data_IF_997605822407
#
_entry.id   IF_997605822407
#
_cell.length_a   1.000
_cell.length_b   1.000
_cell.length_c   1.000
_cell.angle_alpha   90.00
_cell.angle_beta   90.00
_cell.angle_gamma   90.00
#
_symmetry.space_group_name_H-M   'P 1'
#
loop_
_entity.id
_entity.type
_entity.pdbx_description
1 polymer ?
#
# COMPACT_ATOMS: atom_id res chain seq x y z
N UNK A 1 19.70 9.22 -11.63
CA UNK A 1 19.86 10.33 -11.35
C UNK A 1 19.30 11.19 -11.99
N UNK A 2 18.98 11.83 -13.45
CA UNK A 2 19.34 12.10 -15.00
C UNK A 2 17.27 12.46 -14.40
N UNK A 3 16.16 11.95 -14.05
CA UNK A 3 14.76 12.08 -13.50
C UNK A 3 14.99 13.05 -12.96
N UNK A 4 15.83 12.44 -11.60
CA UNK A 4 15.97 13.37 -10.42
C UNK A 4 16.00 14.84 -10.96
N UNK A 5 17.35 15.08 -11.25
CA UNK A 5 17.60 16.31 -11.98
C UNK A 5 16.76 16.70 -12.93
N UNK A 6 16.19 16.46 -13.59
CA UNK A 6 15.16 17.19 -14.60
C UNK A 6 13.73 17.42 -13.46
N UNK A 7 13.35 16.87 -12.26
CA UNK A 7 12.20 17.29 -11.41
C UNK A 7 13.35 18.24 -10.68
N UNK A 8 14.17 18.22 -9.88
CA UNK A 8 14.40 19.73 -9.26
C UNK A 8 14.84 20.89 -9.91
N UNK A 9 15.29 20.73 -11.51
CA UNK A 9 15.65 21.89 -12.19
C UNK A 9 14.50 22.46 -12.18
N UNK A 10 13.13 22.08 -12.09
CA UNK A 10 12.12 23.04 -11.94
C UNK A 10 11.92 24.13 -11.09
N UNK A 11 12.61 23.74 -9.72
CA UNK A 11 13.06 24.20 -9.00
C UNK A 11 13.63 25.11 -8.53
N UNK A 12 14.42 24.99 -9.23
CA UNK A 12 15.89 25.97 -8.80
C UNK A 12 16.78 25.20 -7.51
N UNK A 13 16.81 23.73 -7.17
CA UNK A 13 17.04 23.16 -6.13
C UNK A 13 18.61 23.47 -6.24
N UNK A 14 19.27 23.78 -5.04
CA UNK A 14 20.48 23.41 -4.73
C UNK A 14 21.35 21.88 -5.09
N UNK A 15 22.28 22.16 -5.41
CA UNK A 15 23.06 21.13 -5.14
C UNK A 15 23.15 20.03 -3.93
N UNK A 16 23.16 20.44 -3.05
CA UNK A 16 23.02 20.34 -1.30
C UNK A 16 21.73 19.83 -1.22
N UNK A 17 20.57 20.20 -1.39
CA UNK A 17 19.63 19.77 -1.53
C UNK A 17 19.71 18.45 -2.27
N UNK A 18 19.47 18.63 -3.60
CA UNK A 18 19.94 17.36 -4.21
C UNK A 18 20.35 16.28 -3.99
N UNK A 19 21.55 16.57 -3.15
CA UNK A 19 22.34 15.17 -2.51
C UNK A 19 21.41 14.68 -1.39
N UNK A 20 21.31 15.38 -0.64
CA UNK A 20 19.97 14.97 0.62
C UNK A 20 18.77 14.33 -0.30
N UNK A 21 18.05 14.63 -1.58
CA UNK A 21 16.77 14.06 -1.58
C UNK A 21 17.07 12.93 -2.60
N UNK A 22 18.85 12.57 -3.21
CA UNK A 22 18.99 11.35 -3.77
C UNK A 22 19.70 10.55 -2.64
N UNK A 23 19.72 10.90 -1.92
CA UNK A 23 20.11 9.84 -0.29
C UNK A 23 19.42 9.23 0.06
N UNK A 24 18.04 10.29 0.24
CA UNK A 24 16.53 9.78 0.92
C UNK A 24 16.16 8.79 -0.04
N UNK A 25 16.13 8.98 -1.35
CA UNK A 25 15.88 7.81 -2.46
C UNK A 25 16.88 6.87 -2.40
N UNK A 26 18.02 6.94 -2.08
CA UNK A 26 18.66 5.50 -1.72
C UNK A 26 19.49 5.10 -3.53
N UNK A 27 19.61 6.76 -3.91
CA UNK A 27 20.27 6.52 -5.20
C UNK A 27 21.93 6.57 -5.37
N UNK A 28 22.31 6.20 -5.87
CA UNK A 28 24.14 6.05 -5.85
C UNK A 28 24.48 7.14 -6.39
N UNK A 29 25.39 8.35 -5.41
CA UNK A 29 26.02 9.61 -5.76
C UNK A 29 27.40 9.05 -6.79
N UNK A 30 26.79 9.17 -8.28
CA UNK A 30 28.10 9.22 -8.74
C UNK A 30 29.40 10.49 -8.94
N UNK A 31 29.65 11.00 -8.38
CA UNK A 31 30.17 12.03 -8.06
C UNK A 31 29.26 13.42 -8.30
N UNK A 32 28.20 13.64 -8.90
CA UNK A 32 27.71 14.49 -9.03
C UNK A 32 26.97 14.95 -8.28
N UNK A 33 26.56 15.17 -7.04
CA UNK A 33 26.41 15.74 -5.98
C UNK A 33 27.48 15.79 -4.96
N UNK A 34 27.29 16.77 -4.41
CA UNK A 34 28.88 17.25 -2.91
C UNK A 34 27.92 15.98 -1.83
N UNK A 35 29.46 15.40 -1.63
CA UNK A 35 29.40 14.45 -0.23
C UNK A 35 28.49 15.29 1.03
N UNK A 36 28.48 14.00 1.43
CA UNK A 36 27.15 14.55 2.87
C UNK A 36 27.57 14.35 4.31
N UNK A 37 29.38 13.72 4.19
CA UNK A 37 30.15 13.03 5.15
C UNK A 37 29.79 14.33 6.45
N UNK A 38 30.23 15.61 6.11
CA UNK A 38 30.36 16.48 7.15
C UNK A 38 29.09 17.35 7.74
N UNK A 39 28.02 16.40 7.45
CA UNK A 39 26.92 16.53 8.55
C UNK A 39 26.45 15.11 9.16
N UNK A 40 26.12 15.52 10.49
CA UNK A 40 25.97 14.98 11.54
C UNK A 40 24.54 13.86 11.11
N UNK A 41 24.41 13.12 11.24
CA UNK A 41 22.96 12.50 10.94
C UNK A 41 22.07 13.24 10.88
N UNK A 42 21.67 13.66 12.91
CA UNK A 42 20.82 14.71 13.39
C UNK A 42 20.58 15.86 11.99
N UNK A 43 21.41 16.56 11.52
CA UNK A 43 21.90 17.88 10.81
C UNK A 43 21.15 17.24 9.64
N UNK A 44 21.41 16.42 9.06
CA UNK A 44 21.62 15.82 7.36
C UNK A 44 19.55 15.73 7.42
N UNK A 45 19.19 14.85 8.34
CA UNK A 45 17.77 14.84 8.46
C UNK A 45 16.78 15.85 8.40
N UNK A 46 17.36 16.90 9.48
CA UNK A 46 17.17 18.01 9.10
C UNK A 46 16.82 18.79 8.19
N UNK A 47 17.50 18.85 7.52
CA UNK A 47 18.21 20.11 6.33
C UNK A 47 17.40 18.73 4.91
N UNK A 48 17.32 17.57 5.25
CA UNK A 48 16.25 16.81 4.11
C UNK A 48 15.04 17.12 4.17
N UNK A 49 14.14 17.83 5.19
CA UNK A 49 12.66 18.08 5.72
C UNK A 49 12.70 19.38 4.89
N UNK A 50 13.91 19.98 5.14
CA UNK A 50 13.99 21.72 5.17
C UNK A 50 13.93 21.87 3.52
N UNK A 51 14.65 20.72 2.92
CA UNK A 51 14.84 20.67 1.41
C UNK A 51 13.59 20.42 0.48
N UNK A 52 12.67 19.07 1.31
CA UNK A 52 11.17 18.66 0.48
C UNK A 52 10.31 19.63 0.70
N UNK A 53 10.63 20.67 2.28
CA UNK A 53 9.52 21.71 2.48
C UNK A 53 9.87 22.60 1.29
N UNK A 54 10.93 23.14 0.58
CA UNK A 54 11.02 24.27 0.19
C UNK A 54 10.70 23.69 -1.28
N UNK A 55 11.15 22.61 -1.29
CA UNK A 55 10.25 22.10 -2.97
C UNK A 55 9.03 21.51 -3.49
N UNK A 56 8.03 22.18 -1.96
CA UNK A 56 7.13 22.41 -2.04
C UNK A 56 6.08 23.85 -2.01
N UNK A 57 7.20 24.73 -1.74
CA UNK A 57 7.25 26.33 -1.73
C UNK A 57 7.41 26.72 -2.88
N UNK A 58 8.71 25.54 -3.46
CA UNK A 58 9.24 26.28 -5.24
C UNK A 58 8.33 26.05 -6.30
N UNK A 59 7.36 24.59 -6.11
CA UNK A 59 6.43 24.09 -7.04
C UNK A 59 5.22 25.37 -7.10
N UNK A 60 5.00 25.82 -5.49
CA UNK A 60 3.89 26.18 -5.64
C UNK A 60 3.94 28.05 -5.89
N UNK A 61 5.04 28.29 -5.86
CA UNK A 61 5.38 29.78 -6.78
C UNK A 61 4.91 29.78 -7.83
N UNK A 62 5.36 28.52 -9.02
CA UNK A 62 5.08 28.88 -9.94
C UNK A 62 3.44 28.85 -10.65
N UNK A 63 2.34 27.76 -9.81
CA UNK A 63 1.66 27.36 -9.90
C UNK A 63 0.99 27.28 -8.77
N UNK A 64 -0.68 27.66 -8.42
CA UNK A 64 -1.43 26.73 -7.62
C UNK A 64 -1.19 25.27 -7.38
N UNK A 65 -1.09 24.95 -6.21
CA UNK A 65 -0.57 23.25 -5.69
C UNK A 65 -1.58 22.84 -5.29
N UNK A 66 -2.00 21.71 -5.67
CA UNK A 66 -3.26 20.92 -5.07
C UNK A 66 -2.23 19.22 -4.85
N UNK A 67 -2.22 19.28 -3.38
CA UNK A 67 -1.88 18.07 -2.82
C UNK A 67 -2.37 17.07 -2.08
N UNK A 68 -2.78 16.31 -2.88
CA UNK A 68 -3.65 15.10 -1.95
C UNK A 68 -2.94 13.75 -1.06
N UNK A 69 -3.09 13.88 -0.16
CA UNK A 69 -2.49 12.87 0.69
C UNK A 69 -3.69 11.33 1.61
N UNK A 70 -3.40 10.49 0.98
CA UNK A 70 -4.54 9.49 1.04
C UNK A 70 -3.76 8.74 2.99
N UNK A 71 -4.60 8.12 3.04
CA UNK A 71 -4.45 7.31 4.31
C UNK A 71 -3.70 7.69 5.50
N UNK A 72 -3.23 9.02 5.76
CA UNK A 72 -2.39 9.56 6.46
C UNK A 72 -2.19 8.48 8.22
N UNK A 73 -3.14 7.79 8.58
CA UNK A 73 -2.78 7.70 9.78
C UNK A 73 -1.85 5.53 9.21
N UNK A 74 -1.88 5.84 8.22
CA UNK A 74 -0.31 4.63 7.84
C UNK A 74 1.12 5.11 7.74
N UNK A 75 1.25 6.40 7.77
CA UNK A 75 2.50 6.88 7.53
C UNK A 75 3.25 7.32 8.89
N UNK A 76 4.48 6.94 8.10
CA UNK A 76 5.75 6.66 8.96
C UNK A 76 5.58 8.58 9.39
N UNK A 77 6.30 8.30 11.03
CA UNK A 77 6.74 9.29 12.15
C UNK A 77 7.62 10.52 11.29
N UNK A 78 8.45 10.47 10.54
CA UNK A 78 9.46 10.81 9.62
C UNK A 78 8.79 11.85 8.84
N UNK A 79 7.59 11.37 7.98
CA UNK A 79 6.73 11.49 6.69
C UNK A 79 5.50 12.29 7.52
N UNK A 80 5.14 12.36 8.41
CA UNK A 80 3.94 13.31 9.09
C UNK A 80 4.73 14.46 9.59
N UNK A 81 6.19 14.69 9.89
CA UNK A 81 7.03 15.90 10.36
C UNK A 81 6.97 16.59 9.26
N UNK A 82 7.27 16.16 7.81
CA UNK A 82 7.13 16.68 6.52
C UNK A 82 5.80 17.56 6.67
N UNK A 83 4.86 16.74 6.40
CA UNK A 83 3.30 17.26 6.50
C UNK A 83 3.15 18.20 7.96
N UNK A 84 3.61 18.27 8.48
CA UNK A 84 3.37 19.23 9.86
C UNK A 84 4.28 20.80 9.29
N UNK A 85 5.66 20.65 9.24
CA UNK A 85 6.58 21.86 8.88
C UNK A 85 5.06 22.25 6.88
N UNK A 86 5.06 21.38 6.16
CA UNK A 86 4.52 21.87 4.93
C UNK A 86 3.63 22.57 5.32
N UNK A 87 2.21 22.21 6.45
CA UNK A 87 1.01 22.82 6.64
C UNK A 87 1.82 24.37 7.37
N UNK A 88 2.38 24.45 8.48
CA UNK A 88 2.97 25.47 8.84
C UNK A 88 3.25 26.49 7.84
N UNK A 89 3.86 25.36 6.79
CA UNK A 89 4.26 27.29 5.96
C UNK A 89 3.07 27.43 4.03
N UNK A 90 2.02 26.65 4.23
CA UNK A 90 1.09 26.66 3.69
C UNK A 90 0.21 27.76 3.45
N UNK A 91 0.42 28.14 4.92
CA UNK A 91 -0.24 29.52 5.39
C UNK A 91 -0.12 30.82 4.35
N UNK A 92 0.92 31.06 3.86
CA UNK A 92 1.25 32.01 2.56
C UNK A 92 1.61 31.66 1.20
N UNK A 93 1.14 30.69 1.15
CA UNK A 93 1.12 29.83 -0.19
C UNK A 93 0.06 29.18 -0.75
N UNK A 94 -0.03 29.28 -2.01
CA UNK A 94 -1.43 28.42 -3.01
C UNK A 94 -1.58 27.40 -3.35
N UNK A 95 -1.49 26.60 -2.09
CA UNK A 95 -1.68 25.21 -1.87
C UNK A 95 -2.78 25.00 -1.54
N UNK A 96 -3.44 23.91 -2.13
CA UNK A 96 -4.49 23.66 -0.91
C UNK A 96 -3.64 22.07 -0.97
N UNK A 97 -3.68 21.40 0.38
CA UNK A 97 -3.46 20.38 1.07
C UNK A 97 -4.79 19.29 1.34
N UNK A 98 -5.09 18.45 0.61
CA UNK A 98 -6.41 17.48 0.99
C UNK A 98 -5.54 16.20 1.75
N UNK A 99 -5.86 15.38 3.17
CA UNK A 99 -5.17 15.00 4.05
C UNK A 99 -6.63 13.95 4.01
N UNK A 100 -6.51 12.57 3.86
CA UNK A 100 -7.22 11.39 4.10
C UNK A 100 -7.10 10.78 5.32
N UNK A 101 -7.96 10.30 6.23
CA UNK A 101 -7.43 9.16 7.58
C UNK A 101 -8.65 8.92 7.91
N UNK A 102 -8.39 7.91 8.97
CA UNK A 102 -9.14 6.91 9.80
C UNK A 102 -10.04 7.91 11.20
N UNK A 103 -10.60 7.78 11.34
CA UNK A 103 -11.68 8.49 12.60
C UNK A 103 -10.10 8.15 14.27
N UNK A 104 -9.47 7.02 13.97
CA UNK A 104 -8.85 6.97 14.93
C UNK A 104 -7.44 7.10 15.38
N UNK A 105 -7.19 7.68 14.11
CA UNK A 105 -5.93 9.08 13.90
C UNK A 105 -6.09 9.96 14.34
N UNK A 106 -5.68 10.48 15.09
CA UNK A 106 -5.23 12.03 15.81
C UNK A 106 -3.84 12.78 14.97
N UNK A 107 -4.70 13.44 13.81
CA UNK A 107 -3.22 14.06 13.05
C UNK A 107 -3.20 15.21 14.32
N UNK A 108 -1.65 15.36 14.25
CA UNK A 108 -0.55 16.92 14.80
C UNK A 108 -1.19 18.11 14.59
N UNK A 109 -1.83 18.06 13.62
CA UNK A 109 -2.19 19.40 12.54
C UNK A 109 -3.25 19.89 13.17
N UNK A 110 -4.54 19.43 13.76
CA UNK A 110 -6.09 19.75 13.98
C UNK A 110 -5.69 20.72 15.03
N UNK A 111 -6.64 21.83 14.75
CA UNK A 111 -6.54 22.68 15.53
C UNK A 111 -5.90 23.83 15.43
N UNK A 112 -4.64 23.63 14.14
CA UNK A 112 -3.94 24.74 13.76
C UNK A 112 -4.74 25.70 12.68
N UNK A 113 -4.37 26.89 12.56
CA UNK A 113 -4.84 27.71 11.75
C UNK A 113 -4.96 27.79 10.43
N UNK A 114 -6.09 27.55 9.92
CA UNK A 114 -6.66 26.88 8.35
C UNK A 114 -6.00 25.58 7.99
N UNK A 115 -6.37 24.96 9.21
CA UNK A 115 -6.92 23.19 9.02
C UNK A 115 -8.42 23.57 9.44
N UNK A 116 -9.01 22.74 8.41
CA UNK A 116 -10.39 22.44 8.42
C UNK A 116 -10.70 21.03 8.50
N UNK A 117 -11.34 20.66 9.67
CA UNK A 117 -11.12 18.87 9.79
C UNK A 117 -12.64 18.87 8.95
N UNK A 118 -13.45 17.95 8.02
CA UNK A 118 -14.21 17.09 7.44
C UNK A 118 -14.55 16.23 7.84
N UNK A 119 -15.79 15.99 8.52
CA UNK A 119 -16.71 14.44 8.45
C UNK A 119 -17.14 13.85 7.67
N UNK A 120 -16.43 13.02 6.72
CA UNK A 120 -17.33 12.09 5.70
C UNK A 120 -18.25 10.98 6.63
N UNK A 121 -19.61 11.10 6.18
CA UNK A 121 -20.56 10.83 7.14
C UNK A 121 -20.99 9.41 5.96
N UNK A 122 -22.02 8.53 6.44
CA UNK A 122 -22.30 7.60 6.11
C UNK A 122 -23.32 8.03 4.67
N UNK A 123 -23.59 7.55 4.25
CA UNK A 123 -24.90 7.75 2.84
C UNK A 123 -26.16 7.68 3.31
N UNK A 124 -26.81 8.55 3.16
CA UNK A 124 -28.48 8.40 3.47
C UNK A 124 -29.07 7.65 2.27
N UNK A 125 -30.17 7.10 2.57
CA UNK A 125 -31.08 5.96 1.78
C UNK A 125 -30.63 6.44 0.39
N UNK A 126 -30.99 7.45 0.26
CA UNK A 126 -31.43 8.51 -1.13
C UNK A 126 -30.29 8.22 -2.02
N UNK A 127 -29.33 8.40 -1.50
CA UNK A 127 -27.98 8.44 -2.32
C UNK A 127 -27.50 7.14 -2.98
N UNK A 128 -27.74 6.19 -1.67
CA UNK A 128 -27.68 4.71 -1.84
C UNK A 128 -28.37 4.25 -3.05
N UNK A 129 -29.73 4.48 -2.96
CA UNK A 129 -30.05 4.38 -3.97
C UNK A 129 -29.87 4.92 -5.33
N UNK A 130 -29.51 6.30 -5.62
CA UNK A 130 -28.92 6.82 -6.62
C UNK A 130 -27.30 6.07 -7.13
N UNK A 131 -26.20 6.01 -6.09
CA UNK A 131 -25.18 4.97 -6.17
C UNK A 131 -25.48 3.46 -6.89
N UNK A 132 -26.66 2.85 -5.91
CA UNK A 132 -27.21 1.58 -6.88
C UNK A 132 -27.19 1.56 -8.48
N UNK A 133 -27.94 2.98 -8.67
CA UNK A 133 -28.61 3.37 -10.00
C UNK A 133 -27.67 3.35 -11.24
N UNK A 134 -26.18 3.99 -10.20
CA UNK A 134 -25.06 4.35 -11.08
C UNK A 134 -24.29 3.42 -10.98
N UNK A 135 -24.33 1.89 -10.30
CA UNK A 135 -23.36 1.06 -10.97
C UNK A 135 -24.18 -0.31 -11.36
N UNK A 136 -25.78 -0.03 -11.71
CA UNK A 136 -26.61 -1.12 -12.32
C UNK A 136 -26.70 -0.13 -13.25
N UNK A 137 -26.74 0.97 -13.63
CA UNK A 137 -26.84 1.07 -15.26
C UNK A 137 -28.25 0.58 -15.86
N UNK A 138 -27.85 0.50 -17.03
CA UNK A 138 -29.12 0.26 -17.94
C UNK A 138 -29.94 -1.35 -17.37
N UNK A 139 -29.00 -1.67 -16.78
CA UNK A 139 -29.34 -3.13 -16.06
C UNK A 139 -30.73 -3.46 -15.43
N UNK A 140 -31.70 -4.39 -14.68
CA UNK A 140 -32.77 -4.49 -13.84
C UNK A 140 -32.85 -5.24 -12.64
N UNK A 141 -32.56 -4.71 -11.42
CA UNK A 141 -31.80 -5.14 -10.17
C UNK A 141 -33.43 -5.66 -9.76
N UNK A 142 -34.36 -6.41 -9.17
CA UNK A 142 -35.57 -6.61 -8.08
C UNK A 142 -35.23 -5.74 -7.34
N UNK A 143 -36.60 -5.13 -6.47
CA UNK A 143 -36.82 -4.16 -6.06
C UNK A 143 -36.34 -4.87 -3.90
N UNK A 144 -36.40 -5.84 -4.07
CA UNK A 144 -36.60 -6.80 -2.72
C UNK A 144 -34.79 -7.01 -2.75
N UNK A 145 -33.76 -6.95 -3.86
CA UNK A 145 -32.45 -6.79 -3.73
C UNK A 145 -32.10 -5.29 -3.81
N UNK A 146 -32.74 -4.53 -4.21
CA UNK A 146 -32.31 -3.38 -3.82
C UNK A 146 -32.45 -2.64 -2.52
N UNK A 147 -33.43 -3.59 -1.96
CA UNK A 147 -33.49 -3.04 -0.43
C UNK A 147 -32.85 -3.64 0.70
N UNK A 148 -32.07 -4.74 0.10
CA UNK A 148 -31.47 -5.70 1.14
C UNK A 148 -30.54 -4.89 0.62
N UNK A 149 -29.54 -4.72 -0.46
CA UNK A 149 -28.62 -4.16 -0.58
C UNK A 149 -28.01 -2.53 0.00
N UNK A 150 -29.52 -1.82 0.30
CA UNK A 150 -29.49 -0.58 1.18
C UNK A 150 -29.37 -0.74 2.43
N UNK A 151 -29.60 -1.96 3.48
CA UNK A 151 -30.38 -2.44 4.69
C UNK A 151 -28.74 -3.10 4.98
N UNK A 152 -27.84 -3.91 4.63
CA UNK A 152 -26.62 -4.49 4.63
C UNK A 152 -25.77 -3.26 4.53
N UNK A 153 -25.58 -2.59 3.83
CA UNK A 153 -24.60 -2.03 3.24
C UNK A 153 -24.42 -0.94 4.18
N UNK A 154 -25.05 -1.04 5.06
CA UNK A 154 -25.23 0.30 6.61
C UNK A 154 -24.52 1.77 6.08
N UNK A 155 -25.13 2.28 4.52
CA UNK A 155 -24.79 3.34 3.95
C UNK A 155 -23.05 3.59 3.58
N UNK A 156 -22.51 2.26 3.69
CA UNK A 156 -21.45 2.82 3.52
C UNK A 156 -21.01 2.21 2.18
N UNK A 157 -20.44 3.77 0.71
CA UNK A 157 -20.39 3.27 -0.05
C UNK A 157 -19.69 2.11 -1.25
N UNK A 158 -17.98 1.75 0.04
CA UNK A 158 -17.75 0.73 -0.91
C UNK A 158 -18.40 -0.62 -0.95
N UNK A 159 -19.57 -0.43 0.42
CA UNK A 159 -19.91 -1.96 0.59
C UNK A 159 -21.11 -1.90 -0.71
N UNK A 160 -21.76 -0.60 -0.37
CA UNK A 160 -23.07 -0.31 -1.74
C UNK A 160 -22.73 -0.93 -3.28
N UNK A 161 -21.30 -0.06 -3.79
CA UNK A 161 -20.76 -0.81 -4.70
C UNK A 161 -20.25 -2.25 -4.97
N UNK A 162 -19.85 -3.17 -3.77
CA UNK A 162 -19.82 -4.40 -3.98
C UNK A 162 -20.17 -4.93 -4.00
N UNK A 163 -21.55 -5.00 -3.28
CA UNK A 163 -22.89 -5.49 -3.05
C UNK A 163 -23.38 -5.78 -4.47
N UNK A 164 -23.69 -4.79 -4.62
CA UNK A 164 -24.11 -4.17 -6.15
C UNK A 164 -23.53 -4.90 -7.37
N UNK A 165 -22.20 -5.01 -6.99
CA UNK A 165 -21.59 -5.84 -8.09
C UNK A 165 -21.37 -7.09 -8.58
N UNK A 166 -21.37 -7.84 -7.36
CA UNK A 166 -21.76 -9.15 -6.65
C UNK A 166 -23.53 -9.47 -7.46
N UNK A 167 -24.19 -8.71 -6.96
CA UNK A 167 -25.31 -9.45 -7.62
C UNK A 167 -25.57 -9.18 -9.25
N UNK A 168 -24.89 -8.51 -9.79
CA UNK A 168 -24.72 -8.13 -11.47
C UNK A 168 -23.84 -9.35 -11.69
N UNK A 169 -22.91 -9.56 -10.81
CA UNK A 169 -22.06 -10.91 -11.29
C UNK A 169 -22.70 -12.27 -11.55
N UNK A 170 -23.37 -12.61 -10.43
CA UNK A 170 -24.33 -13.20 -10.66
C UNK A 170 -25.77 -13.95 -11.45
N UNK A 171 -25.93 -12.29 -11.88
CA UNK A 171 -27.12 -12.67 -12.88
C UNK A 171 -26.22 -13.28 -13.81
N UNK A 172 -25.45 -12.70 -14.57
CA UNK A 172 -24.55 -12.90 -15.74
C UNK A 172 -24.06 -14.40 -15.65
N UNK A 173 -23.98 -15.16 -14.77
CA UNK A 173 -23.36 -16.47 -14.65
C UNK A 173 -24.41 -17.39 -14.62
N UNK A 174 -25.87 -17.10 -14.54
CA UNK A 174 -27.16 -17.23 -14.71
C UNK A 174 -27.71 -17.71 -16.11
N UNK A 175 -27.41 -16.54 -17.07
CA UNK A 175 -28.20 -16.01 -17.91
C UNK A 175 -28.12 -16.98 -18.96
N UNK A 176 -26.97 -18.40 -19.45
CA UNK A 176 -26.53 -18.90 -20.11
C UNK A 176 -27.47 -20.67 -19.47
N UNK A 177 -27.45 -20.49 -18.28
CA UNK A 177 -28.71 -21.39 -17.96
C UNK A 177 -29.73 -21.30 -17.91
N UNK A 178 -30.71 -20.43 -18.02
CA UNK A 178 -32.22 -20.65 -17.88
C UNK A 178 -33.05 -20.92 -19.33
N UNK A 179 -33.41 -21.95 -18.82
CA UNK A 179 -34.81 -22.75 -19.85
C UNK A 179 -35.93 -21.24 -19.61
N UNK A 180 -36.88 -21.35 -20.40
CA UNK A 180 -37.20 -20.57 -20.99
C UNK A 180 -38.71 -20.04 -20.50
N UNK A 181 -38.76 -20.77 -19.08
CA UNK A 181 -40.05 -20.88 -17.80
C UNK A 181 -39.47 -19.73 -16.98
N UNK A 182 -40.16 -18.50 -16.56
CA UNK A 182 -40.03 -17.78 -15.69
C UNK A 182 -40.20 -18.41 -14.04
N UNK A 183 -39.31 -19.05 -13.80
CA UNK A 183 -39.38 -19.27 -12.33
C UNK A 183 -38.52 -17.96 -11.22
N UNK A 184 -39.44 -17.39 -10.34
CA UNK A 184 -38.39 -16.33 -9.72
C UNK A 184 -37.42 -17.03 -9.23
N UNK A 185 -35.90 -16.56 -9.33
CA UNK A 185 -34.88 -17.28 -9.12
C UNK A 185 -34.10 -16.94 -7.73
N UNK A 186 -34.72 -17.86 -6.58
CA UNK A 186 -34.18 -17.49 -5.57
C UNK A 186 -32.66 -17.42 -4.62
N UNK A 187 -31.89 -17.20 -5.91
CA UNK A 187 -30.80 -17.16 -6.34
C UNK A 187 -29.91 -15.97 -6.04
N UNK A 188 -30.54 -14.67 -6.44
CA UNK A 188 -30.55 -13.41 -6.12
C UNK A 188 -30.44 -13.01 -4.85
N UNK A 189 -29.17 -14.23 -4.12
CA UNK A 189 -29.12 -13.40 -2.67
C UNK A 189 -27.92 -12.44 -2.35
N UNK A 190 -28.32 -11.26 -2.05
CA UNK A 190 -27.18 -10.37 -1.82
C UNK A 190 -26.41 -10.82 -0.49
N UNK A 191 -24.97 -10.62 -0.67
CA UNK A 191 -24.12 -11.09 0.48
C UNK A 191 -24.04 -10.92 2.12
N UNK A 192 -24.02 -11.20 2.67
CA UNK A 192 -24.85 -11.03 4.04
C UNK A 192 -23.85 -10.09 5.04
N UNK A 193 -22.81 -9.96 4.47
CA UNK A 193 -21.28 -8.69 4.36
C UNK A 193 -20.66 -8.52 3.80
N UNK A 194 -19.54 -7.29 3.53
CA UNK A 194 -18.70 -7.06 2.10
C UNK A 194 -17.67 -8.12 2.03
N UNK A 195 -17.48 -8.96 3.26
CA UNK A 195 -16.32 -9.49 3.09
C UNK A 195 -16.73 -10.93 2.47
N UNK A 196 -18.10 -11.33 2.61
CA UNK A 196 -18.41 -12.12 2.04
C UNK A 196 -18.77 -12.21 0.30
N UNK A 197 -19.45 -10.75 -0.22
CA UNK A 197 -19.35 -10.14 -1.05
C UNK A 197 -17.92 -10.36 -2.05
N UNK A 198 -17.54 -9.77 -1.24
CA UNK A 198 -15.38 -9.57 -1.57
C UNK A 198 -15.24 -11.18 -2.23
N UNK A 199 -15.10 -12.48 -1.58
CA UNK A 199 -14.90 -13.37 -1.21
C UNK A 199 -15.89 -13.84 -1.86
N UNK A 200 -16.65 -13.94 -2.97
CA UNK A 200 -17.49 -14.44 -3.57
C UNK A 200 -16.95 -13.98 -5.44
N UNK A 201 -16.96 -12.78 -5.16
CA UNK A 201 -16.06 -11.99 -6.30
C UNK A 201 -14.62 -12.93 -6.68
N UNK A 202 -14.07 -12.85 -5.57
CA UNK A 202 -12.72 -13.62 -5.52
C UNK A 202 -12.70 -14.89 -6.27
N UNK A 203 -14.12 -15.94 -5.72
CA UNK A 203 -14.09 -17.60 -5.90
C UNK A 203 -14.37 -17.18 -7.39
N UNK A 204 -15.20 -16.22 -8.02
CA UNK A 204 -15.75 -16.41 -9.94
C UNK A 204 -14.43 -16.01 -10.72
N UNK A 205 -13.10 -15.30 -9.78
CA UNK A 205 -11.85 -15.59 -10.51
C UNK A 205 -11.49 -16.69 -11.17
N UNK A 206 -11.89 -17.68 -10.89
CA UNK A 206 -11.46 -19.36 -10.64
C UNK A 206 -10.41 -18.84 -10.66
N UNK A 207 -8.73 -19.97 -11.55
CA UNK A 207 -7.52 -19.96 -11.88
C UNK A 207 -7.05 -18.44 -11.26
N UNK A 208 -7.45 -17.65 -11.93
CA UNK A 208 -6.87 -16.24 -11.83
C UNK A 208 -6.93 -15.60 -10.20
N UNK A 209 -7.84 -16.31 -9.54
CA UNK A 209 -7.61 -15.81 -7.76
C UNK A 209 -6.08 -16.15 -7.44
N UNK A 210 -5.57 -17.33 -7.99
CA UNK A 210 -4.34 -17.37 -7.53
C UNK A 210 -3.36 -16.49 -7.41
N UNK A 211 -3.24 -15.65 -8.65
CA UNK A 211 -2.57 -14.43 -9.35
C UNK A 211 -2.86 -13.27 -8.11
N UNK A 212 -4.52 -12.91 -7.85
CA UNK A 212 -4.87 -11.87 -7.00
C UNK A 212 -3.56 -12.50 -5.21
N UNK A 213 -4.28 -13.68 -4.81
CA UNK A 213 -3.70 -13.98 -3.91
C UNK A 213 -2.01 -13.74 -3.28
N UNK A 214 -1.37 -13.97 -4.93
CA UNK A 214 -0.02 -14.04 -4.89
C UNK A 214 -0.06 -12.20 -4.65
N UNK A 215 -0.11 -11.30 -5.55
CA UNK A 215 -0.35 -9.83 -5.43
C UNK A 215 -0.64 -9.77 -3.81
N UNK A 216 -1.55 -10.04 -3.06
CA UNK A 216 -2.02 -9.38 -2.08
C UNK A 216 -0.93 -9.49 -1.06
N UNK A 217 -0.24 -11.07 -1.08
CA UNK A 217 0.51 -11.19 -0.21
C UNK A 217 2.10 -10.44 -0.35
N UNK A 218 2.42 -9.50 -1.58
CA UNK A 218 3.52 -9.08 -2.13
C UNK A 218 2.83 -8.11 -1.23
N UNK A 219 1.92 -7.39 -1.58
CA UNK A 219 1.68 -5.88 -1.32
C UNK A 219 0.26 -5.35 -1.78
N UNK A 220 -0.05 -4.04 -1.55
CA UNK A 220 -1.39 -3.13 -1.58
C UNK A 220 -1.01 -3.23 -3.50
N UNK A 221 0.10 -2.48 -3.67
CA UNK A 221 0.69 -2.31 -4.95
C UNK A 221 2.12 -3.52 -5.13
N UNK A 222 2.08 -4.29 -6.41
CA UNK A 222 2.91 -5.30 -6.67
C UNK A 222 3.39 -4.92 -8.43
N UNK A 223 4.85 -5.10 -8.99
CA UNK A 223 5.34 -5.01 -9.74
C UNK A 223 4.81 -6.31 -10.45
N UNK A 224 4.98 -6.46 -11.88
CA UNK A 224 4.71 -7.17 -12.70
C UNK A 224 5.89 -8.09 -12.52
N UNK A 225 7.34 -7.88 -12.84
CA UNK A 225 8.42 -8.22 -12.75
C UNK A 225 8.29 -9.32 -11.36
N UNK A 226 8.18 -8.88 -9.95
CA UNK A 226 7.94 -9.50 -8.97
C UNK A 226 7.05 -10.80 -9.00
N UNK A 227 5.57 -10.28 -9.35
CA UNK A 227 4.81 -11.37 -9.76
C UNK A 227 5.03 -12.71 -10.80
N UNK A 228 5.45 -12.01 -11.60
CA UNK A 228 6.20 -13.19 -12.40
C UNK A 228 6.95 -13.61 -11.89
N UNK A 229 8.49 -13.23 -11.74
CA UNK A 229 9.13 -14.49 -9.92
C UNK A 229 8.75 -15.19 -9.61
N UNK A 230 7.19 -15.32 -8.90
CA UNK A 230 6.91 -15.53 -7.86
C UNK A 230 6.14 -16.80 -8.17
N UNK A 231 5.20 -16.66 -9.43
CA UNK A 231 4.03 -17.70 -9.69
C UNK A 231 4.93 -18.41 -10.94
N UNK A 232 6.10 -18.92 -11.21
CA UNK A 232 6.36 -19.63 -12.23
C UNK A 232 5.78 -20.04 -13.17
N UNK A 233 4.65 -18.70 -14.10
CA UNK A 233 3.69 -19.23 -14.93
C UNK A 233 4.27 -18.25 -16.05
N UNK A 234 3.81 -18.98 -17.61
CA UNK A 234 4.07 -18.62 -18.44
C UNK A 234 3.96 -17.35 -18.86
N UNK A 235 4.07 -15.46 -19.61
CA UNK A 235 4.08 -14.53 -19.54
C UNK A 235 3.03 -14.43 -20.03
N UNK A 236 2.00 -15.49 -20.97
CA UNK A 236 0.63 -15.32 -21.61
C UNK A 236 0.04 -16.01 -20.70
N UNK A 237 -0.09 -16.70 -19.58
CA UNK A 237 -0.86 -17.62 -18.71
C UNK A 237 -1.15 -16.38 -17.73
N UNK A 238 -0.12 -15.52 -17.08
CA UNK A 238 0.51 -14.50 -16.29
C UNK A 238 -0.82 -13.61 -16.81
N UNK A 239 -0.73 -13.01 -18.04
CA UNK A 239 -1.14 -11.77 -18.88
C UNK A 239 -2.96 -12.05 -18.48
N UNK A 240 -2.84 -13.51 -19.26
CA UNK A 240 -4.09 -14.31 -19.03
C UNK A 240 -5.35 -13.98 -17.61
N UNK A 241 -4.27 -14.51 -17.09
CA UNK A 241 -5.12 -14.52 -15.55
C UNK A 241 -5.06 -13.24 -14.73
N UNK A 242 -3.90 -12.12 -14.94
CA UNK A 242 -3.94 -10.74 -14.37
C UNK A 242 -5.68 -9.86 -15.09
N UNK A 243 -5.54 -10.27 -16.56
CA UNK A 243 -6.95 -9.67 -17.14
C UNK A 243 -7.99 -9.88 -16.64
N UNK A 244 -8.81 -10.89 -15.84
CA UNK A 244 -9.85 -11.37 -15.06
C UNK A 244 -9.95 -10.41 -13.91
N UNK A 245 -8.97 -10.33 -13.00
CA UNK A 245 -9.13 -9.28 -11.67
C UNK A 245 -9.10 -7.91 -12.02
N UNK A 246 -8.66 -7.34 -13.03
CA UNK A 246 -8.76 -6.04 -13.88
C UNK A 246 -10.07 -5.84 -14.83
N UNK A 247 -10.63 -6.69 -15.16
CA UNK A 247 -11.84 -7.07 -16.08
C UNK A 247 -13.23 -6.76 -15.08
N UNK A 248 -12.83 -7.29 -13.83
CA UNK A 248 -13.78 -7.94 -12.13
C UNK A 248 -13.79 -5.84 -11.65
N UNK A 249 -13.04 -5.52 -12.06
CA UNK A 249 -12.53 -4.35 -11.17
C UNK A 249 -11.82 -4.56 -9.61
N UNK A 250 -11.08 -5.33 -9.62
CA UNK A 250 -10.58 -5.64 -8.34
C UNK A 250 -8.79 -5.16 -8.38
N UNK A 251 -8.62 -5.10 -9.89
CA UNK A 251 -7.00 -4.43 -9.63
C UNK A 251 -6.88 -3.49 -10.78
N UNK A 252 -6.01 -2.64 -10.87
CA UNK A 252 -5.70 -1.43 -11.53
C UNK A 252 -4.34 -2.02 -12.21
N UNK A 253 -3.98 -1.45 -13.21
CA UNK A 253 -2.60 -1.93 -13.98
C UNK A 253 -2.10 -0.34 -14.06
N UNK A 254 -0.84 0.27 -13.91
CA UNK A 254 -0.31 1.34 -14.76
C UNK A 254 0.87 1.45 -15.38
N UNK A 255 0.83 1.42 -16.49
CA UNK A 255 2.40 0.97 -17.12
C UNK A 255 1.85 -0.09 -18.06
N UNK A 256 2.96 -0.73 -18.76
CA UNK A 256 2.35 -1.89 -19.75
C UNK A 256 4.04 -3.15 -19.01
N UNK A 257 3.71 -4.26 -19.28
CA UNK A 257 4.60 -5.24 -18.98
C UNK A 257 5.81 -5.11 -19.78
N UNK A 258 7.03 -5.73 -18.98
CA UNK A 258 7.49 -6.00 -17.86
C UNK A 258 7.26 -5.07 -16.87
N UNK A 259 7.22 -3.79 -17.25
CA UNK A 259 7.52 -2.71 -16.04
C UNK A 259 5.97 -2.18 -15.53
N UNK A 260 5.41 -2.91 -15.99
CA UNK A 260 3.90 -2.74 -15.11
C UNK A 260 3.27 -3.26 -13.96
N UNK A 261 2.96 -1.94 -13.22
CA UNK A 261 2.68 -2.32 -11.56
C UNK A 261 1.08 -2.31 -11.24
N UNK A 262 0.54 -3.14 -10.42
CA UNK A 262 -0.97 -3.55 -10.16
C UNK A 262 -0.70 -3.29 -8.74
N UNK A 263 -2.05 -2.26 -8.91
CA UNK A 263 -2.98 -2.12 -7.57
C UNK A 263 -4.02 -2.27 -7.02
N UNK A 264 -4.31 -3.32 -6.28
CA UNK A 264 -5.47 -3.39 -5.78
C UNK A 264 -6.33 -2.13 -5.43
N UNK A 265 -7.95 -2.09 -6.19
CA UNK A 265 -8.74 -1.44 -6.40
C UNK A 265 -8.97 -0.86 -4.62
N UNK A 266 -9.07 -1.36 -4.07
CA UNK A 266 -9.38 -1.10 -2.39
C UNK A 266 -8.51 -2.12 -1.10
N UNK A 267 -8.06 -1.33 -0.22
CA UNK A 267 -7.04 -2.38 0.67
C UNK A 267 -8.11 -3.50 0.97
N UNK A 268 -9.34 -3.37 1.31
CA UNK A 268 -10.00 -4.74 1.73
C UNK A 268 -10.38 -6.09 0.74
N UNK A 269 -10.21 -5.48 -0.44
CA UNK A 269 -10.11 -6.42 -1.70
C UNK A 269 -8.52 -7.41 -1.14
N UNK A 270 -7.43 -6.38 -1.19
CA UNK A 270 -6.23 -7.49 -0.87
C UNK A 270 -6.85 -8.19 0.43
N UNK A 271 -6.85 -7.35 1.38
CA UNK A 271 -6.65 -8.15 2.77
C UNK A 271 -8.12 -9.52 2.44
N UNK A 272 -8.82 -9.41 1.56
CA UNK A 272 -10.00 -10.64 1.68
C UNK A 272 -8.81 -11.86 0.97
N UNK A 273 -8.45 -11.19 -0.23
CA UNK A 273 -7.77 -12.08 -1.13
C UNK A 273 -6.57 -12.58 -0.11
N UNK A 274 -5.55 -11.98 0.28
CA UNK A 274 -4.78 -12.60 1.53
C UNK A 274 -5.53 -13.12 2.70
N UNK A 275 -6.71 -13.22 3.30
CA UNK A 275 -7.26 -13.56 4.24
C UNK A 275 -7.65 -15.45 3.52
N UNK A 276 -7.87 -15.23 2.08
CA UNK A 276 -7.82 -16.74 1.64
C UNK A 276 -6.79 -17.84 1.61
N UNK A 277 -5.87 -17.17 1.89
CA UNK A 277 -4.71 -17.94 1.78
C UNK A 277 -4.58 -18.97 3.28
N UNK A 278 -4.64 -19.99 3.05
CA UNK A 278 -4.35 -21.08 4.57
C UNK A 278 -2.52 -20.84 5.14
N UNK A 279 -2.78 -21.59 6.28
CA UNK A 279 -1.46 -20.72 6.79
C UNK A 279 -0.03 -21.56 6.19
N UNK A 280 0.08 -22.93 5.99
CA UNK A 280 1.03 -23.45 5.31
C UNK A 280 1.32 -22.65 3.55
N UNK A 281 0.59 -22.97 3.08
CA UNK A 281 0.51 -22.15 1.81
C UNK A 281 1.25 -20.40 1.79
N UNK A 282 0.80 -20.25 2.62
CA UNK A 282 0.64 -18.94 3.23
C UNK A 282 2.27 -18.55 3.10
N UNK A 283 2.72 -19.25 4.64
CA UNK A 283 4.39 -19.17 4.76
C UNK A 283 5.05 -19.69 3.54
N UNK A 284 4.11 -20.89 2.72
CA UNK A 284 5.31 -21.01 1.68
C UNK A 284 5.62 -19.94 0.54
N UNK A 285 4.19 -19.23 0.68
CA UNK A 285 4.31 -17.80 -0.61
C UNK A 285 4.77 -16.95 -0.42
N UNK A 286 5.12 -16.55 1.49
CA UNK A 286 6.46 -15.95 1.72
C UNK A 286 7.48 -15.86 1.35
N UNK A 287 8.00 -17.48 1.65
CA UNK A 287 9.76 -17.80 1.74
C UNK A 287 9.65 -17.79 0.05
N UNK A 288 8.93 -17.79 -0.91
CA UNK A 288 8.68 -17.56 -2.55
C UNK A 288 9.46 -16.31 -2.63
N UNK A 289 8.09 -15.65 -2.19
CA UNK A 289 8.63 -14.21 -2.31
C UNK A 289 10.00 -13.21 -1.68
N UNK A 290 10.07 -13.84 -0.69
CA UNK A 290 11.73 -13.44 -0.27
C UNK A 290 13.10 -14.30 -1.10
N UNK A 291 12.85 -15.18 -1.34
CA UNK A 291 14.22 -15.98 -2.30
C UNK A 291 14.01 -15.36 -3.57
N UNK A 292 13.02 -14.78 -4.28
CA UNK A 292 12.32 -13.72 -5.50
C UNK A 292 13.33 -12.74 -5.20
N UNK A 293 13.21 -11.80 -3.96
CA UNK A 293 13.77 -10.51 -3.66
C UNK A 293 15.00 -10.70 -3.57
N UNK A 294 15.62 -11.61 -3.12
CA UNK A 294 16.69 -11.48 -2.69
C UNK A 294 17.85 -12.35 -3.60
N UNK A 295 17.45 -13.17 -4.51
CA UNK A 295 18.18 -13.78 -6.19
C UNK A 295 17.85 -12.64 -7.06
N UNK A 296 17.32 -12.23 -7.53
CA UNK A 296 16.40 -11.41 -8.61
C UNK A 296 16.58 -9.61 -8.54
N UNK A 297 16.09 -8.92 -7.23
CA UNK A 297 15.85 -8.27 -6.90
C UNK A 297 16.58 -7.68 -5.75
N UNK A 298 18.06 -7.66 -5.86
CA UNK A 298 18.63 -7.59 -4.66
C UNK A 298 18.99 -6.12 -4.35
N UNK A 299 18.87 -5.00 -5.40
CA UNK A 299 18.51 -3.19 -4.92
C UNK A 299 17.61 -3.44 -4.32
N UNK A 300 16.17 -3.57 -4.53
CA UNK A 300 15.63 -4.10 -3.51
C UNK A 300 15.20 -4.34 -2.20
N UNK A 301 15.75 -5.37 -1.68
CA UNK A 301 16.17 -6.13 -0.98
C UNK A 301 17.32 -5.26 -0.25
N UNK A 302 18.63 -5.14 -0.26
CA UNK A 302 19.07 -4.19 -0.30
C UNK A 302 18.81 -2.98 0.25
N UNK A 303 17.81 -2.32 -0.63
CA UNK A 303 17.83 -0.68 -0.29
C UNK A 303 15.89 -0.99 0.86
N UNK A 304 15.93 -1.81 1.26
CA UNK A 304 14.57 -1.81 2.04
C UNK A 304 14.66 -3.56 2.75
N UNK A 305 15.49 -3.37 3.48
CA UNK A 305 15.46 -4.35 4.39
C UNK A 305 14.62 -4.96 5.34
N UNK A 306 13.66 -3.90 5.43
CA UNK A 306 12.36 -3.96 6.11
C UNK A 306 11.27 -4.92 5.16
N UNK A 307 10.98 -4.92 4.02
CA UNK A 307 10.52 -5.74 3.30
C UNK A 307 10.68 -6.77 3.33
N UNK A 308 11.90 -7.30 3.25
CA UNK A 308 12.75 -8.62 3.06
C UNK A 308 12.46 -9.19 4.53
N UNK A 309 12.25 -8.49 5.78
CA UNK A 309 12.40 -9.17 7.05
C UNK A 309 10.97 -9.50 7.42
N UNK A 310 9.70 -8.65 6.65
CA UNK A 310 8.40 -8.85 6.72
C UNK A 310 8.13 -9.99 6.02
N UNK A 311 8.63 -10.36 4.83
CA UNK A 311 8.45 -11.39 4.21
C UNK A 311 8.71 -12.79 4.83
N UNK A 312 10.38 -12.85 5.63
CA UNK A 312 10.92 -13.65 5.99
C UNK A 312 10.18 -14.46 7.81
N UNK A 313 9.73 -13.05 8.22
CA UNK A 313 9.07 -13.27 9.26
C UNK A 313 7.59 -14.07 9.41
N UNK A 314 6.76 -13.76 8.24
CA UNK A 314 5.44 -14.71 7.95
C UNK A 314 5.69 -16.10 7.52
N UNK A 315 7.29 -16.13 6.40
CA UNK A 315 7.50 -17.28 6.09
C UNK A 315 8.11 -17.96 7.20
N UNK A 316 8.83 -17.77 8.60
CA UNK A 316 8.69 -18.61 10.02
C UNK A 316 10.63 -18.59 9.54
N UNK A 317 10.98 -17.88 8.77
CA UNK A 317 12.41 -17.83 8.44
C UNK A 317 12.84 -16.65 10.22
N UNK A 318 13.04 -16.75 11.12
CA UNK A 318 13.06 -16.37 12.32
C UNK A 318 14.55 -15.71 12.33
N UNK A 319 15.43 -16.67 12.37
CA UNK A 319 16.77 -16.01 12.71
C UNK A 319 17.39 -14.70 11.63
N UNK A 320 16.39 -15.22 10.33
CA UNK A 320 17.25 -14.15 8.92
C UNK A 320 16.10 -13.14 9.41
N UNK A 321 14.91 -13.21 9.21
CA UNK A 321 14.37 -12.32 10.02
C UNK A 321 14.36 -11.26 10.72
N UNK A 322 15.43 -11.53 12.09
CA UNK A 322 15.80 -10.60 13.10
C UNK A 322 17.12 -9.61 12.44
N UNK A 323 17.55 -10.95 12.00
CA UNK A 323 19.04 -10.34 11.33
C UNK A 323 18.13 -8.82 10.31
N UNK A 324 18.02 -8.96 9.59
CA UNK A 324 16.85 -8.22 8.82
C UNK A 324 16.70 -6.66 9.49
N UNK A 325 15.60 -7.39 10.35
CA UNK A 325 14.87 -6.42 11.05
C UNK A 325 16.32 -5.36 11.99
N UNK A 326 17.25 -5.96 12.08
CA UNK A 326 18.46 -5.23 13.35
C UNK A 326 19.14 -4.43 11.86
N UNK A 327 19.28 -4.86 10.88
CA UNK A 327 19.49 -4.10 9.32
C UNK A 327 18.44 -2.57 8.94
N UNK A 328 17.90 -3.00 9.54
CA UNK A 328 16.37 -1.93 9.02
C UNK A 328 16.52 -0.88 10.11
N UNK A 329 16.50 -1.02 11.20
CA UNK A 329 16.94 -0.77 12.77
C UNK A 329 17.89 0.42 12.88
N UNK A 330 18.72 -0.44 12.22
CA UNK A 330 20.73 0.36 12.38
C UNK A 330 20.41 1.42 10.68
N UNK A 331 19.73 1.16 9.96
CA UNK A 331 19.86 2.02 8.53
C UNK A 331 18.32 3.33 9.13
N UNK A 332 17.78 3.29 9.76
CA UNK A 332 16.76 4.13 10.02
C UNK A 332 17.82 4.98 11.39
N UNK A 333 18.24 4.25 12.14
CA UNK A 333 19.48 5.09 13.08
C UNK A 333 20.15 5.85 12.58
N UNK A 334 20.88 5.92 11.67
CA UNK A 334 21.79 6.30 11.03
C UNK A 334 21.09 7.54 9.84
N UNK A 335 19.91 7.50 9.34
CA UNK A 335 18.74 8.44 9.17
C UNK A 335 18.73 9.39 10.11
N UNK A 336 18.63 8.85 11.33
CA UNK A 336 17.68 9.61 12.87
C UNK A 336 16.51 9.57 12.63
N UNK A 337 16.36 8.40 12.01
CA UNK A 337 14.52 8.18 11.96
C UNK A 337 14.39 7.26 13.28
N UNK A 338 14.84 7.80 14.34
CA UNK A 338 14.69 7.33 15.73
C UNK A 338 13.57 6.50 15.70
N UNK A 339 12.39 6.85 15.50
CA UNK A 339 11.18 5.90 16.18
C UNK A 339 10.76 5.16 14.78
N UNK A 340 10.83 4.98 13.73
CA UNK A 340 11.23 4.34 13.16
C UNK A 340 12.15 2.72 13.48
N UNK A 341 13.36 3.20 13.97
CA UNK A 341 14.32 2.43 14.14
C UNK A 341 14.08 1.53 15.16
N UNK A 342 13.58 2.40 16.54
CA UNK A 342 12.53 1.43 17.35
C UNK A 342 11.45 0.76 17.35
N UNK A 343 10.94 0.84 16.74
CA UNK A 343 9.66 0.24 16.34
C UNK A 343 10.40 -1.52 15.07
N UNK A 344 11.61 -1.31 14.51
CA UNK A 344 12.13 -2.24 13.77
C UNK A 344 13.26 -3.29 14.82
N UNK A 345 13.48 -2.40 15.53
CA UNK A 345 14.35 -3.29 16.69
C UNK A 345 13.77 -3.98 17.50
N UNK A 346 12.45 -3.29 18.03
CA UNK A 346 11.33 -3.74 19.12
C UNK A 346 10.84 -5.44 17.83
N UNK A 347 10.59 -4.73 16.64
CA UNK A 347 9.94 -5.96 15.79
C UNK A 347 11.36 -7.01 15.87
N UNK A 348 12.28 -7.43 15.81
CA UNK A 348 13.77 -8.13 15.90
C UNK A 348 13.70 -8.94 17.37
N UNK A 349 13.83 -7.77 18.41
CA UNK A 349 13.83 -8.66 19.76
C UNK A 349 12.16 -9.36 20.23
N UNK A 350 11.37 -9.15 19.45
CA UNK A 350 10.27 -9.78 19.32
C UNK A 350 10.08 -11.14 18.56
N UNK A 351 10.44 -11.43 17.87
CA UNK A 351 11.08 -12.61 16.87
C UNK A 351 11.93 -13.20 17.80
N UNK A 352 12.72 -12.92 18.25
CA UNK A 352 13.71 -13.42 19.34
C UNK A 352 13.02 -14.39 20.33
N UNK A 353 12.18 -13.95 21.15
CA UNK A 353 11.28 -14.43 21.74
C UNK A 353 10.79 -15.30 21.21
N UNK A 354 10.26 -15.35 20.15
CA UNK A 354 9.59 -16.79 19.69
C UNK A 354 10.58 -17.85 19.01
N UNK A 355 11.94 -17.95 19.07
CA UNK A 355 12.85 -19.01 19.31
C UNK A 355 12.98 -19.68 20.37
N UNK A 356 13.15 -20.71 20.39
CA UNK A 356 13.30 -21.84 20.92
C UNK A 356 14.48 -21.57 22.25
N UNK A 357 15.11 -21.38 23.45
CA UNK A 357 15.75 -21.53 24.26
C UNK A 357 16.78 -22.39 23.43
N UNK A 358 17.98 -21.93 22.76
CA UNK A 358 19.41 -22.85 22.84
C UNK A 358 20.15 -21.79 23.85
N UNK A 359 20.22 -22.71 24.93
CA UNK A 359 21.46 -22.35 25.70
C UNK A 359 22.76 -22.14 25.29
N UNK A 360 23.05 -21.22 24.11
CA UNK A 360 24.69 -21.34 24.06
C UNK A 360 24.94 -19.79 23.27
N UNK A 361 25.63 -19.44 23.12
CA UNK A 361 26.60 -18.15 22.94
C UNK A 361 26.08 -17.19 21.96
N UNK A 362 25.53 -16.34 22.37
CA UNK A 362 26.15 -15.23 22.19
C UNK A 362 27.01 -14.63 23.10
N UNK A 363 27.85 -14.98 22.58
CA UNK A 363 29.39 -14.33 23.30
C UNK A 363 29.06 -12.42 22.98
N UNK A 364 29.08 -11.33 23.52
CA UNK A 364 28.60 -10.29 23.32
C UNK A 364 29.96 -10.08 23.38
N UNK A 365 30.92 -9.20 22.62
CA UNK A 365 32.19 -8.74 22.74
C UNK A 365 32.46 -7.44 23.29
N UNK A 366 32.68 -7.60 24.23
CA UNK A 366 32.78 -5.87 24.88
C UNK A 366 33.70 -5.34 24.31
N UNK A 367 33.67 -4.54 23.29
CA UNK A 367 34.02 -3.18 22.53
C UNK A 367 34.77 -2.73 23.72
N UNK A 368 36.42 -2.89 23.46
CA UNK A 368 36.84 -2.36 24.39
C UNK A 368 36.96 -0.60 24.14
N UNK A 369 36.65 -0.20 24.99
CA UNK A 369 36.86 1.70 24.96
C UNK A 369 38.45 1.87 25.16
N UNK A 370 38.99 2.20 24.04
CA UNK A 370 40.43 2.95 24.36
C UNK A 370 40.10 4.25 23.68
#
# INVERSE_FOLDING_TARGET
LDKLDAMLAQTSTSKQDAALVAEMLSLPNDGRYPALDELEPQQRRQKTLEALTAQVEALSRQNPLLMIFEDAHWTDPSSLEVFGRVIDRVRSLPVLLIVTFRPEFEPPWIGRPRVTALTINRLAQRDIEAMIDRVVGNKFIPASVRDDVIERSDGIPLFVEEMTNSVLEAEREEEPQRPAVTVPSTALAVPASLHASLMARLDRLGPAKEVAQIGAAIGREFSHALLAAVTYKAEAELQSALDRPMAAGLLWRQGAPPHATYLFKHALVRDAAYGTLLREPRRALHARIAEALESQFTDIAESQPELLARHCTEAGQIEKAVGLWGKAGQRSMERSALVEAASQITRALGQIATLPHRPTAFSICPASVQ
#
